data_IF_515177661272
#
_entry.id   IF_515177661272
#
_cell.length_a   1.000
_cell.length_b   1.000
_cell.length_c   1.000
_cell.angle_alpha   90.00
_cell.angle_beta   90.00
_cell.angle_gamma   90.00
#
_symmetry.space_group_name_H-M   'P 1'
#
loop_
_entity.id
_entity.type
_entity.pdbx_description
1 polymer ?
#
# COMPACT_ATOMS: atom_id res chain seq x y z
N UNK A 1 -18.23 15.47 -21.96
CA UNK A 1 -17.85 14.49 -20.73
C UNK A 1 -16.66 15.03 -20.71
N UNK A 2 -15.73 15.17 -19.29
CA UNK A 2 -14.21 14.71 -19.23
C UNK A 2 -14.00 13.24 -18.92
N UNK A 3 -12.82 12.92 -20.42
CA UNK A 3 -12.23 11.88 -20.09
C UNK A 3 -11.86 11.64 -18.74
N UNK A 4 -11.78 9.84 -18.03
CA UNK A 4 -11.50 9.75 -16.85
C UNK A 4 -9.92 10.07 -16.88
N UNK A 5 -9.10 10.21 -17.48
CA UNK A 5 -7.47 10.29 -16.82
C UNK A 5 -7.80 12.09 -17.08
N UNK A 6 -8.29 12.71 -17.69
CA UNK A 6 -8.34 14.27 -17.69
C UNK A 6 -9.21 14.56 -16.31
N UNK A 7 -9.87 13.85 -15.90
CA UNK A 7 -10.54 14.07 -14.83
C UNK A 7 -9.45 13.65 -13.26
N UNK A 8 -8.60 12.64 -13.69
CA UNK A 8 -7.76 12.20 -12.75
C UNK A 8 -6.50 12.96 -12.50
N UNK A 9 -5.70 13.41 -13.58
CA UNK A 9 -5.27 14.54 -14.12
C UNK A 9 -5.67 15.68 -12.84
N UNK A 10 -7.17 16.10 -13.35
CA UNK A 10 -7.46 17.38 -12.67
C UNK A 10 -7.61 17.78 -11.18
N UNK A 11 -7.75 16.26 -10.58
CA UNK A 11 -8.18 15.94 -8.91
C UNK A 11 -6.69 15.75 -8.64
N UNK A 12 -5.64 15.25 -9.18
CA UNK A 12 -4.27 14.79 -9.09
C UNK A 12 -3.64 16.08 -8.32
N UNK A 13 -3.68 17.32 -9.36
CA UNK A 13 -3.23 18.32 -9.23
C UNK A 13 -3.90 19.29 -8.23
N UNK A 14 -5.28 19.21 -7.87
CA UNK A 14 -5.78 20.00 -7.05
C UNK A 14 -5.56 19.42 -5.35
N UNK A 15 -4.79 18.04 -5.48
CA UNK A 15 -4.68 16.99 -4.32
C UNK A 15 -2.77 17.40 -3.94
N UNK A 16 -2.44 18.09 -4.79
CA UNK A 16 -0.70 18.37 -4.80
C UNK A 16 -0.02 17.25 -4.97
N UNK A 17 -0.91 16.07 -6.31
CA UNK A 17 -0.63 14.86 -6.48
C UNK A 17 0.65 14.81 -7.61
N UNK A 18 1.57 14.52 -7.73
CA UNK A 18 2.23 14.80 -9.33
C UNK A 18 1.88 13.25 -9.88
N UNK A 19 1.52 13.52 -11.11
CA UNK A 19 1.29 11.98 -12.00
C UNK A 19 1.61 12.49 -13.41
N UNK A 20 2.30 11.66 -13.93
CA UNK A 20 2.75 12.03 -15.89
C UNK A 20 1.42 10.89 -16.56
N UNK A 21 1.30 11.42 -17.99
CA UNK A 21 0.67 11.26 -18.49
C UNK A 21 0.32 9.50 -18.11
N UNK A 22 1.49 8.88 -18.83
CA UNK A 22 1.97 7.42 -18.85
C UNK A 22 1.38 6.79 -17.51
N UNK A 23 1.49 6.96 -16.61
CA UNK A 23 1.14 6.74 -15.21
C UNK A 23 -0.29 6.82 -15.06
N UNK A 24 -1.17 8.31 -15.30
CA UNK A 24 -2.30 8.19 -15.41
C UNK A 24 -3.27 7.46 -16.48
N UNK A 25 -2.80 6.70 -17.76
CA UNK A 25 -3.08 5.92 -18.14
C UNK A 25 -2.95 4.63 -17.94
N UNK A 26 -1.90 4.08 -17.00
CA UNK A 26 -1.68 2.83 -16.53
C UNK A 26 -2.89 2.84 -15.07
N UNK A 27 -3.09 4.10 -14.98
CA UNK A 27 -4.01 4.27 -13.28
C UNK A 27 -5.36 3.80 -13.58
N UNK A 28 -5.65 4.49 -14.89
CA UNK A 28 -6.98 4.19 -15.73
C UNK A 28 -7.19 2.82 -15.88
N UNK A 29 -6.23 2.46 -16.95
CA UNK A 29 -6.23 0.55 -17.27
C UNK A 29 -6.12 -0.12 -16.43
N UNK A 30 -6.00 0.07 -15.12
CA UNK A 30 -6.44 -0.68 -13.47
C UNK A 30 -7.48 -0.47 -13.21
N UNK A 31 -7.96 0.97 -13.23
CA UNK A 31 -9.28 0.88 -12.96
C UNK A 31 -10.25 0.16 -13.77
N UNK A 32 -10.14 0.34 -15.03
CA UNK A 32 -11.30 -0.22 -16.49
C UNK A 32 -11.08 -1.96 -16.10
N UNK A 33 -9.61 -2.44 -16.06
CA UNK A 33 -10.05 -3.87 -15.79
C UNK A 33 -10.53 -4.27 -14.49
N UNK A 34 -10.70 -3.59 -13.21
CA UNK A 34 -11.10 -3.65 -11.98
C UNK A 34 -12.47 -3.54 -11.82
N UNK A 35 -13.42 -2.68 -12.87
CA UNK A 35 -14.74 -2.38 -13.63
C UNK A 35 -15.48 -3.68 -13.84
N UNK A 36 -14.74 -4.01 -14.80
CA UNK A 36 -14.57 -5.10 -15.38
C UNK A 36 -14.86 -6.89 -14.64
N UNK A 37 -13.98 -6.42 -14.20
CA UNK A 37 -13.69 -7.73 -13.31
C UNK A 37 -15.22 -7.64 -11.67
N UNK A 38 -15.25 -6.21 -11.42
CA UNK A 38 -16.22 -6.21 -10.13
C UNK A 38 -17.66 -6.47 -10.51
N UNK A 39 -18.14 -6.51 -11.95
CA UNK A 39 -19.10 -7.04 -12.44
C UNK A 39 -19.75 -8.47 -12.28
N UNK A 40 -18.49 -9.40 -11.34
CA UNK A 40 -18.52 -10.71 -11.17
C UNK A 40 -18.19 -11.13 -9.84
N UNK A 41 -17.98 -10.44 -9.39
CA UNK A 41 -16.39 -10.62 -8.27
C UNK A 41 -17.37 -9.96 -7.19
N UNK A 42 -17.62 -8.94 -7.27
CA UNK A 42 -17.67 -7.60 -5.69
C UNK A 42 -16.15 -7.61 -5.00
N UNK A 43 -15.84 -6.73 -6.40
CA UNK A 43 -14.13 -6.58 -5.81
C UNK A 43 -14.17 -5.13 -4.74
N UNK A 44 -15.16 -4.55 -5.27
CA UNK A 44 -15.48 -3.04 -4.21
C UNK A 44 -16.82 -2.48 -4.41
N UNK A 45 -17.26 -1.94 -3.50
CA UNK A 45 -18.30 -1.15 -3.45
C UNK A 45 -18.07 0.42 -4.37
N UNK A 46 -17.00 1.01 -4.58
CA UNK A 46 -16.78 2.38 -4.89
C UNK A 46 -16.38 1.90 -6.78
N UNK A 47 -16.93 2.42 -7.43
CA UNK A 47 -17.38 2.24 -8.80
C UNK A 47 -17.62 3.94 -9.64
N UNK A 48 -17.86 4.88 -9.18
CA UNK A 48 -18.26 6.05 -9.40
C UNK A 48 -16.70 6.44 -9.77
N UNK A 49 -16.32 7.25 -11.04
CA UNK A 49 -15.10 7.90 -11.73
C UNK A 49 -14.51 8.46 -10.31
N UNK A 50 -15.11 9.32 -10.06
CA UNK A 50 -15.07 10.65 -8.78
C UNK A 50 -14.65 10.12 -6.99
N UNK A 51 -15.38 8.85 -7.00
CA UNK A 51 -14.68 8.25 -5.30
C UNK A 51 -13.77 7.00 -5.94
N UNK A 52 -13.80 6.25 -7.20
CA UNK A 52 -12.53 5.72 -7.53
C UNK A 52 -11.03 6.37 -7.45
N UNK A 53 -11.04 7.31 -8.34
CA UNK A 53 -9.98 8.60 -8.27
C UNK A 53 -9.67 8.87 -7.02
N UNK A 54 -10.29 9.19 -5.87
CA UNK A 54 -10.04 9.94 -4.80
C UNK A 54 -9.69 8.75 -3.91
N UNK A 55 -10.61 7.83 -3.72
CA UNK A 55 -10.56 6.23 -2.45
C UNK A 55 -9.95 5.36 -2.52
N UNK A 56 -9.40 5.47 -4.31
CA UNK A 56 -8.54 3.95 -4.49
C UNK A 56 -7.15 4.64 -4.88
N UNK A 57 -7.13 5.48 -6.17
CA UNK A 57 -6.15 5.61 -6.53
C UNK A 57 -5.25 6.86 -5.71
N UNK A 58 -5.91 8.13 -5.80
CA UNK A 58 -4.96 9.11 -5.12
C UNK A 58 -4.73 8.75 -3.50
N UNK A 59 -5.76 7.80 -2.79
CA UNK A 59 -5.15 7.62 -1.50
C UNK A 59 -4.12 6.39 -1.13
N UNK A 60 -4.00 5.37 -1.88
CA UNK A 60 -2.66 4.86 -2.32
C UNK A 60 -1.47 5.56 -2.78
N UNK A 61 -1.36 6.50 -3.58
CA UNK A 61 -0.30 6.95 -4.06
C UNK A 61 0.55 8.41 -3.30
N UNK A 62 -0.95 9.18 -2.49
CA UNK A 62 -0.42 10.21 -2.10
C UNK A 62 0.72 10.06 -1.10
N UNK A 63 0.77 9.31 -0.32
CA UNK A 63 2.24 8.95 0.85
C UNK A 63 3.04 7.98 0.16
N UNK A 64 3.53 8.36 -1.42
CA UNK A 64 4.08 7.49 -2.28
C UNK A 64 5.50 7.83 -1.75
N UNK A 65 5.73 9.46 -1.66
CA UNK A 65 6.84 10.48 -1.21
C UNK A 65 7.95 9.70 0.05
N UNK A 66 6.38 9.20 1.05
CA UNK A 66 7.46 8.92 2.46
C UNK A 66 7.22 7.67 2.55
N UNK A 67 7.78 7.29 1.01
CA UNK A 67 8.03 5.44 1.08
C UNK A 67 9.04 4.97 0.54
N UNK A 68 9.85 3.82 0.40
CA UNK A 68 10.78 3.22 -0.29
C UNK A 68 10.61 3.79 -1.92
N UNK A 69 11.53 3.92 -2.39
CA UNK A 69 11.30 4.20 -4.15
C UNK A 69 11.96 3.28 -5.10
N UNK A 70 12.37 1.90 -4.08
CA UNK A 70 13.19 0.77 -4.86
C UNK A 70 13.09 -0.29 -3.85
N UNK A 71 13.37 -1.66 -4.13
CA UNK A 71 13.11 -2.74 -3.45
C UNK A 71 12.21 -3.94 -3.95
N UNK A 72 12.28 -4.50 -2.77
CA UNK A 72 11.44 -5.67 -2.54
C UNK A 72 10.21 -4.69 -2.28
N UNK A 73 8.57 -5.49 -2.91
CA UNK A 73 7.30 -4.63 -1.87
C UNK A 73 6.60 -5.55 -1.38
N UNK A 74 5.77 -5.81 -0.17
CA UNK A 74 4.83 -6.75 -0.14
C UNK A 74 3.19 -6.17 -0.41
N UNK A 75 2.22 -5.93 -0.18
CA UNK A 75 1.09 -5.35 -0.17
C UNK A 75 0.00 -6.63 0.06
N UNK A 76 -0.16 -6.78 1.65
CA UNK A 76 -0.58 -7.57 2.58
C UNK A 76 -2.30 -7.35 2.31
N UNK A 77 -2.51 -8.64 1.88
CA UNK A 77 -4.47 -8.46 1.41
C UNK A 77 -4.78 -7.33 0.42
N UNK A 78 -4.07 -7.36 -1.10
CA UNK A 78 -4.01 -6.79 -1.84
C UNK A 78 -5.38 -6.35 -2.26
N UNK A 79 -6.29 -7.18 -2.15
CA UNK A 79 -7.55 -7.31 -2.63
C UNK A 79 -8.16 -7.17 -4.43
N UNK A 80 -8.44 -5.89 -4.27
CA UNK A 80 -8.66 -5.32 -5.87
C UNK A 80 -7.09 -4.05 -6.12
N UNK A 81 -5.96 -4.96 -5.64
CA UNK A 81 -4.54 -4.32 -5.81
C UNK A 81 -4.52 -2.96 -5.55
N UNK A 82 -5.01 -2.39 -4.29
CA UNK A 82 -4.62 -1.12 -3.74
C UNK A 82 -4.29 -1.42 -2.04
N UNK A 83 -2.96 -0.80 -1.89
CA UNK A 83 -2.40 0.40 -2.76
C UNK A 83 -1.21 -0.13 -3.64
N UNK A 84 -0.97 -1.52 -4.03
CA UNK A 84 0.24 -2.21 -4.42
C UNK A 84 0.43 -1.93 -5.72
N UNK A 85 -0.83 -1.83 -6.57
CA UNK A 85 -0.57 -1.81 -7.76
C UNK A 85 -0.35 -0.14 -8.14
N UNK A 86 -1.24 0.90 -7.48
CA UNK A 86 -0.92 2.22 -8.08
C UNK A 86 0.00 2.73 -7.35
N UNK A 87 0.95 2.24 -6.30
CA UNK A 87 2.17 2.21 -5.56
C UNK A 87 3.56 1.70 -6.40
N UNK A 88 3.40 0.63 -7.18
CA UNK A 88 4.27 0.39 -8.50
C UNK A 88 4.23 1.29 -9.66
N UNK A 89 2.99 1.80 -10.39
CA UNK A 89 2.93 2.58 -10.90
C UNK A 89 3.33 3.85 -11.11
N UNK A 90 3.67 4.41 -9.82
CA UNK A 90 4.30 5.53 -9.31
C UNK A 90 5.99 5.20 -9.26
N UNK A 91 6.05 3.90 -8.69
CA UNK A 91 7.47 3.73 -8.00
C UNK A 91 7.80 2.41 -8.70
N UNK A 92 8.14 2.72 -10.27
CA UNK A 92 8.65 1.72 -11.17
C UNK A 92 9.62 0.71 -10.13
N UNK A 93 10.63 0.94 -9.46
CA UNK A 93 11.68 0.30 -8.69
C UNK A 93 11.45 -0.69 -7.83
N UNK A 94 9.88 -0.89 -7.26
CA UNK A 94 9.39 -1.54 -6.41
C UNK A 94 9.48 -2.93 -7.15
N UNK A 95 9.92 -3.80 -6.50
CA UNK A 95 9.44 -5.29 -7.33
C UNK A 95 8.18 -5.58 -6.03
N UNK A 96 7.09 -5.53 -6.87
CA UNK A 96 5.91 -5.61 -5.93
C UNK A 96 5.55 -7.23 -6.08
N UNK A 97 5.04 -7.64 -4.70
CA UNK A 97 4.35 -9.15 -4.70
C UNK A 97 2.69 -8.61 -4.35
N UNK A 98 1.87 -8.55 -4.62
CA UNK A 98 0.55 -9.01 -4.25
C UNK A 98 0.23 -10.01 -3.37
N UNK A 99 -0.29 -9.49 -2.59
CA UNK A 99 -0.23 -11.31 -1.44
C UNK A 99 -2.21 -11.26 -1.15
N UNK A 100 -2.30 -12.45 -1.35
CA UNK A 100 -4.41 -11.94 -1.18
C UNK A 100 -5.04 -13.67 -0.80
N UNK A 101 -5.62 -13.91 -0.13
CA UNK A 101 -5.80 -14.95 0.53
C UNK A 101 -6.57 -15.70 -0.49
N UNK A 102 -8.14 -15.22 -1.15
CA UNK A 102 -8.98 -15.00 -1.59
C UNK A 102 -8.29 -15.72 -3.21
N UNK A 103 -8.67 -16.89 -3.26
CA UNK A 103 -8.22 -17.23 -5.08
C UNK A 103 -8.78 -16.46 -6.18
N UNK A 104 -10.13 -16.07 -6.04
CA UNK A 104 -10.86 -15.39 -7.00
C UNK A 104 -9.80 -14.01 -6.85
N UNK A 105 -10.03 -13.52 -6.28
CA UNK A 105 -9.09 -11.95 -6.07
C UNK A 105 -7.62 -12.35 -6.76
N UNK A 106 -6.69 -13.38 -6.30
CA UNK A 106 -6.13 -13.88 -6.88
C UNK A 106 -5.86 -14.03 -8.63
N UNK A 107 -6.76 -14.95 -8.73
CA UNK A 107 -7.23 -14.68 -10.30
C UNK A 107 -7.13 -13.10 -11.36
N UNK A 108 -7.95 -12.32 -10.84
CA UNK A 108 -7.76 -10.89 -10.89
C UNK A 108 -6.79 -10.20 -10.92
N UNK A 109 -6.04 -10.40 -9.49
CA UNK A 109 -4.62 -9.35 -9.62
C UNK A 109 -3.66 -9.60 -10.63
N UNK A 110 -3.25 -11.41 -11.55
CA UNK A 110 -3.17 -11.84 -12.17
C UNK A 110 -3.26 -11.54 -13.37
N UNK A 111 -4.34 -11.53 -13.45
CA UNK A 111 -5.06 -10.97 -14.64
C UNK A 111 -4.41 -9.05 -15.19
N UNK A 112 -4.94 -8.61 -14.18
CA UNK A 112 -4.30 -7.16 -14.02
C UNK A 112 -2.73 -6.80 -14.29
N UNK A 113 -1.67 -7.92 -13.51
CA UNK A 113 -0.50 -7.85 -13.81
C UNK A 113 -0.14 -7.95 -15.19
N UNK A 114 -0.93 -8.67 -15.44
CA UNK A 114 -0.75 -9.24 -17.10
C UNK A 114 -0.74 -8.00 -18.36
N UNK A 115 -1.85 -7.85 -17.81
CA UNK A 115 -2.26 -6.52 -18.88
C UNK A 115 -1.80 -5.35 -18.50
N UNK A 116 -1.52 -4.99 -17.62
CA UNK A 116 -0.80 -4.00 -17.21
C UNK A 116 1.01 -4.06 -17.52
N UNK A 117 1.34 -5.01 -18.07
CA UNK A 117 2.85 -5.23 -18.11
C UNK A 117 4.10 -4.72 -17.31
N UNK A 118 3.20 -4.29 -16.39
CA UNK A 118 4.94 -3.78 -15.05
C UNK A 118 5.67 -4.84 -14.48
N UNK A 119 7.00 -4.34 -14.77
CA UNK A 119 7.83 -5.32 -14.71
C UNK A 119 7.98 -5.55 -13.20
N UNK A 120 8.30 -6.60 -12.15
CA UNK A 120 8.32 -6.86 -11.32
C UNK A 120 6.78 -6.31 -10.09
N UNK A 121 5.80 -6.68 -11.16
CA UNK A 121 4.47 -6.76 -10.27
C UNK A 121 4.20 -8.37 -10.65
N UNK A 122 3.77 -9.24 -9.36
CA UNK A 122 3.31 -10.43 -9.18
C UNK A 122 2.44 -10.18 -8.44
N UNK A 123 1.45 -11.43 -8.48
CA UNK A 123 0.35 -12.01 -7.16
C UNK A 123 0.67 -13.37 -6.54
N UNK A 124 0.36 -13.66 -5.24
CA UNK A 124 0.74 -14.54 -4.63
C UNK A 124 -0.42 -15.45 -3.98
N UNK A 125 -1.47 -16.08 -4.08
CA UNK A 125 -2.29 -17.25 -3.45
C UNK A 125 -1.98 -17.76 -2.53
N UNK A 126 -1.64 -17.03 -1.20
CA UNK A 126 -1.24 -17.56 0.18
C UNK A 126 -2.17 -16.73 1.05
N UNK A 127 -2.50 -17.12 2.27
CA UNK A 127 -2.70 -16.63 3.65
C UNK A 127 -1.41 -15.82 4.07
N UNK A 128 -1.39 -14.78 5.13
CA UNK A 128 0.30 -13.76 5.17
C UNK A 128 0.78 -14.63 6.71
N UNK A 129 -0.11 -15.56 7.13
CA UNK A 129 0.37 -16.35 8.43
C UNK A 129 1.26 -17.39 7.68
N UNK A 130 0.63 -17.89 6.50
CA UNK A 130 1.54 -19.03 6.09
C UNK A 130 3.01 -18.47 5.36
N UNK A 131 2.73 -17.63 4.64
CA UNK A 131 3.65 -16.69 3.97
C UNK A 131 5.17 -16.24 4.86
N UNK A 132 4.67 -15.53 5.67
CA UNK A 132 5.53 -15.76 7.04
C UNK A 132 6.40 -16.46 7.48
N UNK A 133 5.88 -18.03 7.32
CA UNK A 133 6.85 -18.85 7.89
C UNK A 133 7.93 -19.36 6.82
N UNK A 134 7.55 -19.02 5.84
CA UNK A 134 8.70 -19.06 4.60
C UNK A 134 9.96 -18.76 4.77
N UNK A 135 11.23 -19.40 5.13
CA UNK A 135 12.34 -19.02 5.01
C UNK A 135 13.06 -18.05 3.96
N UNK A 136 12.71 -18.20 2.75
CA UNK A 136 13.23 -17.30 2.09
C UNK A 136 12.73 -16.01 1.78
N UNK A 137 11.54 -15.65 2.49
CA UNK A 137 10.96 -14.73 2.77
C UNK A 137 11.78 -13.49 4.03
N UNK A 138 12.05 -14.39 5.03
CA UNK A 138 12.81 -13.58 6.46
C UNK A 138 14.49 -12.51 5.88
N UNK A 139 13.18 -11.09 6.19
CA UNK A 139 14.12 -10.25 6.45
C UNK A 139 14.76 -9.65 4.96
N UNK A 140 13.42 -9.77 3.98
CA UNK A 140 13.88 -9.65 2.48
C UNK A 140 13.17 -8.67 1.68
N UNK A 141 12.02 -7.74 2.30
CA UNK A 141 11.29 -6.69 2.23
C UNK A 141 11.45 -5.54 2.66
N UNK A 142 11.73 -4.35 1.76
CA UNK A 142 12.32 -2.93 1.91
C UNK A 142 10.80 -2.13 2.29
N UNK A 143 9.70 -2.92 1.93
CA UNK A 143 8.57 -1.84 2.17
C UNK A 143 7.40 -3.03 2.89
N UNK A 144 6.63 -3.22 3.48
CA UNK A 144 4.70 -4.07 3.49
C UNK A 144 4.45 -3.10 3.59
N UNK A 145 3.29 -2.80 3.09
CA UNK A 145 2.17 -2.23 3.03
C UNK A 145 0.77 -3.10 3.40
N UNK A 146 -0.25 -2.32 3.91
CA UNK A 146 -1.47 -2.99 4.19
C UNK A 146 -2.23 -1.53 4.32
N UNK A 147 -3.90 -2.01 3.85
CA UNK A 147 -4.66 -1.03 3.67
C UNK A 147 -5.94 -1.78 4.36
N UNK A 148 -7.18 -1.22 4.76
CA UNK A 148 -8.53 -1.90 5.09
C UNK A 148 -8.46 -3.22 5.53
N UNK A 149 -7.46 -4.02 6.55
CA UNK A 149 -7.82 -5.15 7.29
C UNK A 149 -7.04 -4.17 8.31
N UNK A 150 -7.76 -5.10 9.63
CA UNK A 150 -7.09 -4.80 10.58
C UNK A 150 -6.96 -5.76 11.90
N UNK A 151 -6.38 -7.05 11.33
CA UNK A 151 -5.28 -7.86 12.27
C UNK A 151 -5.11 -7.29 13.49
N UNK A 152 -4.92 -8.38 14.57
CA UNK A 152 -4.39 -7.72 15.92
C UNK A 152 -3.04 -7.24 16.18
N UNK A 153 -2.87 -6.56 17.07
CA UNK A 153 -1.51 -5.53 17.11
C UNK A 153 -0.25 -6.62 16.91
N UNK A 154 -0.36 -7.83 17.51
CA UNK A 154 0.81 -8.68 17.71
C UNK A 154 1.08 -9.63 16.29
N UNK A 155 -0.10 -9.37 15.66
CA UNK A 155 -0.07 -9.97 14.28
C UNK A 155 0.74 -9.59 13.53
N UNK A 156 0.50 -7.80 13.57
CA UNK A 156 1.03 -7.28 12.26
C UNK A 156 2.52 -7.09 13.26
N UNK A 157 3.16 -7.29 14.33
CA UNK A 157 4.14 -6.86 14.97
C UNK A 157 5.10 -7.93 14.35
N UNK A 158 4.71 -9.45 14.21
CA UNK A 158 5.01 -10.33 14.06
C UNK A 158 5.40 -10.49 12.33
N UNK A 159 4.85 -10.32 11.63
CA UNK A 159 4.64 -10.02 10.00
C UNK A 159 5.63 -9.33 9.60
N UNK A 160 6.11 -7.72 10.57
CA UNK A 160 6.63 -6.77 9.81
C UNK A 160 8.32 -7.23 10.64
N UNK A 161 8.36 -7.83 11.85
CA UNK A 161 9.57 -8.25 12.58
C UNK A 161 10.18 -9.02 12.10
N UNK A 162 9.38 -10.51 11.39
CA UNK A 162 9.68 -11.21 10.61
C UNK A 162 10.08 -11.22 8.93
N UNK A 163 9.57 -10.07 7.94
CA UNK A 163 9.13 -10.25 6.75
C UNK A 163 10.38 -8.80 6.55
N UNK A 164 10.92 -7.88 7.24
CA UNK A 164 11.59 -6.66 6.83
C UNK A 164 12.34 -6.55 6.84
N UNK A 165 13.47 -6.68 5.96
CA UNK A 165 14.74 -6.31 5.70
C UNK A 165 15.04 -5.53 6.97
N UNK A 166 16.27 -5.55 7.36
CA UNK A 166 17.08 -4.54 8.05
C UNK A 166 17.02 -3.29 7.24
N UNK A 167 16.52 -1.78 7.96
CA UNK A 167 16.08 -0.75 7.58
C UNK A 167 14.78 -0.33 6.82
N UNK A 168 14.30 -1.15 6.53
CA UNK A 168 12.44 -2.15 6.12
C UNK A 168 12.04 -1.14 6.42
N UNK A 169 10.55 -0.90 5.74
CA UNK A 169 9.92 0.01 6.51
C UNK A 169 7.90 -1.05 6.28
N UNK A 170 7.23 -0.76 7.23
CA UNK A 170 5.75 -1.36 7.40
C UNK A 170 5.06 0.15 7.39
N UNK A 171 4.10 0.22 6.75
CA UNK A 171 3.56 1.28 6.16
C UNK A 171 2.02 0.92 6.53
N UNK A 172 1.21 1.32 6.94
CA UNK A 172 -0.38 1.24 7.19
C UNK A 172 -0.95 2.33 6.94
N UNK A 173 -2.13 1.93 5.84
CA UNK A 173 -3.24 3.32 5.81
C UNK A 173 -4.43 2.94 6.73
N UNK A 174 -4.50 4.35 7.27
CA UNK A 174 -5.85 4.39 8.41
C UNK A 174 -6.65 5.77 8.13
N UNK A 175 -8.56 5.71 8.43
CA UNK A 175 -8.63 7.20 8.75
C UNK A 175 -7.93 7.53 10.58
N UNK A 176 -7.55 8.44 9.93
CA UNK A 176 -7.38 9.65 10.82
C UNK A 176 -8.23 10.14 12.13
N UNK A 177 -8.21 8.74 12.81
CA UNK A 177 -8.99 8.69 14.15
C UNK A 177 -8.14 9.53 15.38
N UNK A 178 -8.91 10.21 16.33
CA UNK A 178 -8.55 10.70 17.60
C UNK A 178 -7.16 9.82 18.43
N UNK A 179 -7.53 9.02 18.50
CA UNK A 179 -6.76 7.53 19.21
C UNK A 179 -4.85 7.74 18.53
N UNK A 180 -4.16 7.96 19.04
CA UNK A 180 -2.94 8.44 19.05
C UNK A 180 -2.31 6.64 18.76
N UNK A 181 -1.07 6.63 17.47
CA UNK A 181 -0.78 5.59 17.64
C UNK A 181 -0.13 5.12 18.25
N UNK A 182 0.95 5.67 19.19
CA UNK A 182 1.88 4.74 20.18
C UNK A 182 0.99 3.90 20.90
N UNK A 183 -0.27 3.47 21.18
CA UNK A 183 -0.97 2.78 21.60
C UNK A 183 -0.97 1.59 20.87
N UNK A 184 -0.73 1.58 19.87
CA UNK A 184 -1.24 0.38 18.81
C UNK A 184 -0.45 -0.85 19.03
N UNK A 185 0.71 -0.54 18.44
CA UNK A 185 1.93 -1.59 18.27
C UNK A 185 2.35 -2.04 19.76
N UNK A 186 1.99 -0.96 20.58
CA UNK A 186 3.15 -0.77 21.88
C UNK A 186 2.25 -1.43 23.07
N UNK A 187 1.09 -1.90 22.75
CA UNK A 187 0.32 -2.84 23.98
C UNK A 187 0.56 -4.14 23.85
N UNK A 188 1.61 -4.58 23.12
CA UNK A 188 1.85 -6.20 23.47
C UNK A 188 2.67 -6.32 24.58
N UNK A 189 2.11 -6.75 25.66
CA UNK A 189 2.03 -7.18 26.88
C UNK A 189 3.66 -8.18 27.06
N UNK A 190 4.55 -8.16 27.63
CA UNK A 190 5.38 -8.66 28.34
C UNK A 190 6.30 -10.49 27.47
N UNK A 191 6.62 -9.92 26.29
CA UNK A 191 7.69 -10.78 25.89
C UNK A 191 8.13 -11.01 24.56
N UNK A 192 7.59 -10.17 24.10
CA UNK A 192 8.18 -9.88 22.60
C UNK A 192 8.98 -8.68 22.46
N UNK A 193 10.54 -8.74 22.31
CA UNK A 193 10.87 -7.74 22.07
C UNK A 193 10.29 -7.34 20.41
N UNK A 194 10.05 -6.28 20.26
CA UNK A 194 8.90 -5.79 18.49
C UNK A 194 10.57 -5.57 18.14
N UNK A 195 10.83 -6.13 17.06
CA UNK A 195 12.04 -5.58 16.06
C UNK A 195 11.78 -4.29 15.33
N UNK A 196 10.79 -3.72 15.34
CA UNK A 196 10.32 -2.37 14.70
C UNK A 196 9.68 -1.31 15.68
N UNK A 197 9.72 -0.50 15.48
CA UNK A 197 9.81 0.70 15.76
C UNK A 197 9.28 1.86 15.35
N UNK A 198 8.36 2.47 15.92
CA UNK A 198 7.54 3.48 15.02
C UNK A 198 8.66 4.60 14.83
N UNK A 199 8.14 4.66 13.19
CA UNK A 199 9.06 5.53 12.61
C UNK A 199 8.44 7.67 12.40
N UNK A 200 6.94 6.96 12.20
CA UNK A 200 6.11 8.32 12.23
C UNK A 200 5.14 8.63 11.40
N UNK A 201 4.53 9.05 10.84
CA UNK A 201 3.02 9.22 10.13
C UNK A 201 3.20 10.16 9.46
N UNK A 202 2.51 10.19 8.34
CA UNK A 202 2.15 11.13 6.83
C UNK A 202 0.77 11.48 7.00
N UNK A 203 0.09 12.52 7.57
CA UNK A 203 -0.96 12.68 7.27
C UNK A 203 -1.53 13.75 6.32
N UNK A 204 -2.82 13.50 5.38
CA UNK A 204 -2.78 14.30 3.96
C UNK A 204 -4.70 14.04 4.05
N UNK A 205 -5.30 15.12 3.49
CA UNK A 205 -6.57 15.51 2.98
C UNK A 205 -6.40 15.49 1.15
N UNK A 206 -7.31 14.52 0.92
CA UNK A 206 -7.87 14.39 -0.53
C UNK A 206 -9.70 15.03 -0.55
N UNK A 207 -9.51 15.62 -1.62
CA UNK A 207 -10.80 16.62 -2.72
C UNK A 207 -11.82 15.00 -1.91
N UNK A 208 -12.97 15.83 -1.94
CA UNK A 208 -14.16 15.24 -1.07
C UNK A 208 -13.94 13.84 -0.14
N UNK A 209 -13.27 13.72 0.26
CA UNK A 209 -13.16 13.23 1.75
C UNK A 209 -13.52 13.94 2.90
N UNK A 210 -14.41 13.38 3.73
CA UNK A 210 -14.77 14.12 4.87
C UNK A 210 -13.83 14.05 6.20
N UNK A 211 -13.02 13.34 6.07
CA UNK A 211 -12.32 12.73 6.89
C UNK A 211 -10.64 12.88 6.37
N UNK A 212 -9.76 13.66 7.52
CA UNK A 212 -8.06 13.73 6.55
C UNK A 212 -7.48 11.73 6.94
N UNK A 213 -6.85 11.80 6.04
CA UNK A 213 -6.10 10.10 6.37
C UNK A 213 -4.49 9.98 6.43
N UNK A 214 -3.91 8.91 7.49
CA UNK A 214 -2.95 9.01 7.62
C UNK A 214 -2.23 7.58 7.34
N UNK A 215 -0.87 7.76 6.98
CA UNK A 215 -0.22 6.39 6.63
C UNK A 215 0.68 6.64 8.31
N UNK A 216 0.95 5.51 8.61
CA UNK A 216 1.78 4.85 9.93
C UNK A 216 2.49 4.16 9.32
N UNK A 217 4.07 4.43 9.94
CA UNK A 217 5.04 4.06 9.30
C UNK A 217 5.98 3.32 10.56
N UNK A 218 6.02 2.24 10.64
CA UNK A 218 7.39 1.39 11.36
C UNK A 218 8.11 1.20 10.71
N UNK A 219 9.75 1.17 11.00
CA UNK A 219 10.36 0.42 10.35
C UNK A 219 11.77 -0.05 11.37
N UNK A 220 11.95 -1.72 11.17
CA UNK A 220 13.21 -2.07 11.41
C UNK A 220 14.16 -1.42 11.25
N UNK A 221 14.73 -1.45 12.62
CA UNK A 221 16.20 -1.30 12.84
C UNK A 221 16.98 -1.93 11.88
N UNK A 222 18.32 -0.76 10.85
CA UNK A 222 18.94 -1.08 10.50
C UNK A 222 20.54 -1.82 10.83
N UNK A 223 21.41 -1.95 10.68
CA UNK A 223 23.14 -2.03 11.60
C UNK A 223 23.47 -1.00 11.18
N UNK A 224 23.48 0.16 10.71
CA UNK A 224 23.97 1.14 10.17
C UNK A 224 23.01 2.31 10.37
N UNK A 225 22.19 2.51 10.68
CA UNK A 225 21.22 3.93 10.61
C UNK A 225 20.62 4.64 9.47
N UNK A 226 20.04 3.75 8.49
CA UNK A 226 19.93 4.14 7.27
C UNK A 226 18.86 5.54 7.15
N UNK A 227 19.63 6.26 6.35
CA UNK A 227 18.03 7.42 6.41
C UNK A 227 16.73 6.82 5.67
N UNK A 228 15.90 7.44 6.57
CA UNK A 228 14.58 7.16 6.51
C UNK A 228 14.35 7.85 4.98
N UNK A 229 12.85 7.47 4.46
CA UNK A 229 12.77 8.02 2.95
C UNK A 229 12.67 9.44 3.23
N UNK A 230 12.85 10.12 2.05
CA UNK A 230 13.17 12.16 2.10
C UNK A 230 11.93 12.31 2.31
N UNK A 231 11.16 12.94 3.03
CA UNK A 231 10.31 13.48 3.16
C UNK A 231 9.62 13.68 4.67
N UNK A 232 9.88 12.63 5.23
CA UNK A 232 9.13 12.70 6.82
C UNK A 232 9.81 14.03 7.80
N UNK A 233 11.17 14.54 7.45
CA UNK A 233 11.49 15.30 8.42
C UNK A 233 11.67 16.61 8.18
N UNK A 234 10.74 16.96 7.30
CA UNK A 234 10.24 18.51 6.91
C UNK A 234 8.22 18.22 7.01
N UNK A 235 7.87 17.41 7.91
CA UNK A 235 6.50 17.94 8.10
C UNK A 235 6.07 18.59 9.38
#
# INVERSE_FOLDING_TARGET
>A
MMDFIDLLLSVAATANIALDQTQAVLLSRHVEIMLEWNSRMNLTRITTPEEVIVKHLLDSIAPARCLPASGRALDVGAGAGFPGIPLKIVRPDLDMLLLESTRKKVTFLNAAAAALQLPGLSALHESWQDFRKRKENVGTFQLIVMRAIKPEPEHISRLASTLLAPGGFFARWEALDAESPKKALHKTKKHHRLDVEFYGEFAYSLPGLDRPRVVRLWQKPGAGGSPGPEGLAQL
#
